data_IF_872626781291
#
_entry.id   IF_872626781291
#
_cell.length_a   1.000
_cell.length_b   1.000
_cell.length_c   1.000
_cell.angle_alpha   90.00
_cell.angle_beta   90.00
_cell.angle_gamma   90.00
#
_symmetry.space_group_name_H-M   'P 1'
#
loop_
_entity.id
_entity.type
_entity.pdbx_description
1 polymer ?
#
# COMPACT_ATOMS: atom_id res chain seq x y z
N UNK A 1 -46.23 28.68 -57.25
CA UNK A 1 -44.85 29.01 -56.13
C UNK A 1 -45.61 28.40 -54.89
N UNK A 2 -45.35 27.22 -54.39
CA UNK A 2 -45.80 25.94 -52.98
C UNK A 2 -46.66 25.72 -52.57
N UNK A 3 -47.09 24.39 -52.06
CA UNK A 3 -48.47 24.68 -50.99
C UNK A 3 -48.10 24.35 -49.96
N UNK A 4 -48.69 24.62 -48.78
CA UNK A 4 -48.36 24.92 -47.37
C UNK A 4 -48.68 23.48 -46.98
N UNK A 5 -47.27 23.01 -45.50
CA UNK A 5 -47.09 22.11 -44.99
C UNK A 5 -47.81 21.82 -43.76
N UNK A 6 -48.40 20.81 -43.07
CA UNK A 6 -49.11 20.57 -42.27
C UNK A 6 -48.21 20.66 -40.90
N UNK A 7 -48.52 21.23 -39.79
CA UNK A 7 -48.43 21.14 -38.67
C UNK A 7 -47.96 19.49 -37.86
N UNK A 8 -46.53 18.64 -37.86
CA UNK A 8 -46.56 17.46 -37.08
C UNK A 8 -46.09 17.34 -35.73
N UNK A 9 -46.72 17.22 -34.70
CA UNK A 9 -46.86 16.71 -33.36
C UNK A 9 -46.04 16.36 -32.64
N UNK A 10 -45.23 16.67 -31.83
CA UNK A 10 -44.99 16.15 -31.06
C UNK A 10 -43.71 14.41 -30.69
N UNK A 11 -43.02 14.65 -30.19
CA UNK A 11 -42.06 13.63 -29.56
C UNK A 11 -41.18 14.22 -28.92
N UNK A 12 -41.20 13.82 -27.68
CA UNK A 12 -40.21 13.75 -26.63
C UNK A 12 -39.35 12.94 -26.80
N UNK A 13 -37.88 13.11 -27.20
CA UNK A 13 -36.63 11.43 -27.13
C UNK A 13 -36.68 11.17 -25.33
N UNK A 14 -36.31 9.92 -25.09
CA UNK A 14 -36.53 9.56 -24.17
C UNK A 14 -35.60 9.48 -22.96
N UNK A 15 -36.35 9.39 -21.87
CA UNK A 15 -35.31 9.51 -20.55
C UNK A 15 -34.65 7.71 -20.43
N UNK A 16 -33.61 7.50 -20.37
CA UNK A 16 -33.58 6.26 -19.70
C UNK A 16 -32.66 5.10 -20.90
N UNK A 17 -30.84 6.10 -20.46
CA UNK A 17 -29.95 4.82 -20.98
C UNK A 17 -28.68 5.11 -19.89
N UNK A 18 -29.03 5.25 -18.07
CA UNK A 18 -28.36 5.02 -17.49
C UNK A 18 -27.68 3.07 -17.44
N UNK A 19 -26.25 3.46 -18.24
CA UNK A 19 -25.57 2.33 -18.06
C UNK A 19 -25.08 1.77 -16.73
N UNK A 20 -25.93 0.21 -16.39
CA UNK A 20 -25.50 0.08 -14.75
C UNK A 20 -24.13 -0.05 -14.56
N UNK A 21 -23.78 0.68 -13.79
CA UNK A 21 -22.56 0.44 -13.30
C UNK A 21 -22.69 -0.85 -12.25
N UNK A 22 -22.24 -1.69 -12.10
CA UNK A 22 -21.97 -2.76 -10.91
C UNK A 22 -22.13 -2.00 -10.19
N UNK A 23 -23.43 -2.23 -9.10
CA UNK A 23 -23.53 -2.18 -8.00
C UNK A 23 -22.91 -3.24 -6.88
N UNK A 24 -21.25 -3.20 -7.39
CA UNK A 24 -20.71 -4.19 -6.22
C UNK A 24 -20.82 -2.86 -4.84
N UNK A 25 -22.02 -3.86 -4.20
CA UNK A 25 -22.02 -3.06 -2.85
C UNK A 25 -21.01 -2.74 -1.82
N UNK A 26 -20.37 -1.76 -2.39
CA UNK A 26 -19.32 -1.24 -1.29
C UNK A 26 -19.91 -1.19 0.05
N UNK A 27 -20.03 -1.84 0.50
CA UNK A 27 -19.37 -1.92 2.06
C UNK A 27 -18.76 -0.97 1.85
N UNK A 28 -18.79 0.33 2.63
CA UNK A 28 -17.27 0.92 3.11
C UNK A 28 -16.87 0.22 4.33
N UNK A 29 -15.89 -0.33 3.48
CA UNK A 29 -14.60 -0.98 4.05
C UNK A 29 -14.36 -0.08 5.53
N UNK A 30 -14.84 -0.35 6.99
CA UNK A 30 -14.59 0.64 8.04
C UNK A 30 -13.24 0.54 7.99
N UNK A 31 -12.61 1.13 7.39
CA UNK A 31 -11.09 1.49 7.34
C UNK A 31 -10.23 2.35 8.48
N UNK A 32 -10.93 2.09 9.97
CA UNK A 32 -10.21 2.35 10.87
C UNK A 32 -9.66 1.49 11.71
N UNK A 33 -10.53 0.16 11.70
CA UNK A 33 -9.69 -1.06 12.23
C UNK A 33 -9.80 -2.37 11.50
N UNK A 34 -8.82 -3.44 11.05
CA UNK A 34 -8.38 -4.34 10.92
C UNK A 34 -8.65 -5.34 12.14
N UNK A 35 -9.80 -5.74 12.46
CA UNK A 35 -9.85 -6.46 13.45
C UNK A 35 -10.21 -8.10 13.20
N UNK A 36 -10.44 -8.31 12.14
CA UNK A 36 -10.49 -9.92 11.81
C UNK A 36 -9.32 -10.07 10.87
N UNK A 37 -8.62 -11.84 10.64
CA UNK A 37 -8.17 -12.14 9.23
C UNK A 37 -8.68 -11.95 7.93
N UNK A 38 -9.84 -11.97 8.32
CA UNK A 38 -10.85 -11.88 6.54
C UNK A 38 -10.61 -10.46 6.21
N UNK A 39 -10.86 -9.17 7.21
CA UNK A 39 -10.54 -7.89 6.96
C UNK A 39 -8.88 -7.71 6.09
N UNK A 40 -8.09 -8.37 6.62
CA UNK A 40 -6.98 -8.08 6.62
C UNK A 40 -6.35 -8.62 4.81
N UNK A 41 -7.42 -9.96 4.65
CA UNK A 41 -6.99 -10.46 3.85
C UNK A 41 -7.82 -9.30 2.05
N UNK A 42 -9.17 -9.10 2.62
CA UNK A 42 -9.81 -8.23 2.08
C UNK A 42 -8.98 -6.58 1.85
N UNK A 43 -8.69 -6.21 2.73
CA UNK A 43 -7.57 -5.15 2.89
C UNK A 43 -6.44 -4.96 1.57
N UNK A 44 -5.17 -6.22 1.88
CA UNK A 44 -4.78 -6.98 0.81
C UNK A 44 -4.89 -6.73 -0.54
N UNK A 45 -5.90 -7.49 -0.77
CA UNK A 45 -6.75 -7.45 -2.55
C UNK A 45 -7.03 -5.88 -2.59
N UNK A 46 -7.62 -5.30 -2.28
CA UNK A 46 -7.72 -3.96 -2.14
C UNK A 46 -6.71 -3.09 -2.49
N UNK A 47 -5.79 -3.12 -1.66
CA UNK A 47 -4.35 -2.80 -2.22
C UNK A 47 -3.39 -3.06 -3.41
N UNK A 48 -3.82 -4.40 -3.84
CA UNK A 48 -3.14 -5.27 -5.26
C UNK A 48 -3.97 -4.47 -6.14
N UNK A 49 -5.65 -4.47 -5.82
CA UNK A 49 -6.34 -3.90 -7.26
C UNK A 49 -5.97 -2.57 -7.44
N UNK A 50 -6.26 -1.85 -6.00
CA UNK A 50 -5.81 -0.45 -6.30
C UNK A 50 -4.27 0.04 -6.97
N UNK A 51 -3.37 -0.76 -6.40
CA UNK A 51 -2.29 -0.42 -7.40
C UNK A 51 -2.27 -0.74 -8.84
N UNK A 52 -3.14 -1.97 -9.01
CA UNK A 52 -3.14 -2.27 -10.52
C UNK A 52 -3.69 -0.85 -11.32
N UNK A 53 -4.80 -0.47 -10.72
CA UNK A 53 -5.52 0.52 -11.10
C UNK A 53 -4.58 1.65 -11.02
N UNK A 54 -3.94 2.14 -9.91
CA UNK A 54 -3.34 3.19 -10.45
C UNK A 54 -2.38 3.26 -11.46
N UNK A 55 -1.70 2.15 -11.69
CA UNK A 55 -0.63 1.99 -13.07
C UNK A 55 -1.52 2.33 -13.94
N UNK A 56 -2.69 1.78 -14.44
CA UNK A 56 -3.39 2.26 -15.65
C UNK A 56 -3.97 3.56 -15.51
N UNK A 57 -4.18 4.33 -14.65
CA UNK A 57 -4.41 5.70 -14.30
C UNK A 57 -3.11 5.97 -14.89
N UNK A 58 -2.06 6.17 -14.54
CA UNK A 58 -0.71 6.64 -15.04
C UNK A 58 -0.33 6.72 -16.42
N UNK A 59 -0.28 5.37 -17.05
CA UNK A 59 -0.40 5.09 -18.53
C UNK A 59 -1.37 5.92 -18.94
N UNK A 60 -2.78 6.35 -18.86
CA UNK A 60 -3.53 7.23 -19.23
C UNK A 60 -2.96 8.53 -19.46
N UNK A 61 -2.05 9.06 -18.58
CA UNK A 61 -1.67 10.32 -17.99
C UNK A 61 -2.93 10.83 -16.80
N UNK A 62 -3.39 10.13 -16.21
CA UNK A 62 -4.36 10.27 -15.40
C UNK A 62 -3.91 11.08 -13.81
N UNK A 63 -2.86 11.31 -14.14
CA UNK A 63 -2.28 11.99 -12.76
C UNK A 63 -3.15 11.78 -11.19
N UNK A 64 -4.20 12.99 -11.42
CA UNK A 64 -4.95 13.63 -10.13
C UNK A 64 -5.39 11.48 -9.98
N UNK A 65 -6.25 11.11 -11.02
CA UNK A 65 -6.86 9.98 -10.57
C UNK A 65 -5.65 8.87 -9.93
N UNK A 66 -4.81 8.95 -10.52
CA UNK A 66 -3.51 7.83 -9.70
C UNK A 66 -3.36 8.18 -8.60
N UNK A 67 -2.76 9.11 -8.01
CA UNK A 67 -2.44 10.13 -6.93
C UNK A 67 -3.67 9.62 -5.79
N UNK A 68 -5.00 9.87 -5.57
CA UNK A 68 -6.22 9.51 -5.30
C UNK A 68 -6.08 8.26 -4.91
N UNK A 69 -5.87 7.29 -5.50
CA UNK A 69 -6.08 5.97 -5.47
C UNK A 69 -4.84 5.76 -4.55
N UNK A 70 -3.59 6.28 -4.62
CA UNK A 70 -2.40 5.76 -4.40
C UNK A 70 -2.40 6.36 -2.81
N UNK A 71 -2.67 7.78 -2.55
CA UNK A 71 -2.77 8.11 -1.04
C UNK A 71 -4.19 7.03 -0.32
N UNK A 72 -4.98 6.28 -0.75
CA UNK A 72 -5.69 5.18 -0.07
C UNK A 72 -5.09 3.92 0.16
N UNK A 73 -4.64 3.42 -0.79
CA UNK A 73 -3.23 2.85 -0.82
C UNK A 73 -2.57 2.46 0.10
N UNK A 74 -1.96 3.85 0.72
CA UNK A 74 -1.36 3.91 1.37
C UNK A 74 -1.65 4.00 2.94
N UNK A 75 -2.87 4.64 3.43
CA UNK A 75 -3.87 4.55 4.40
C UNK A 75 -3.68 3.11 5.00
N UNK A 76 -4.37 2.28 3.70
CA UNK A 76 -4.99 1.01 4.06
C UNK A 76 -3.42 0.48 4.27
N UNK A 77 -2.51 0.23 3.69
CA UNK A 77 -1.06 -0.15 4.04
C UNK A 77 -0.57 -0.19 5.12
N UNK A 78 -0.46 1.27 5.91
CA UNK A 78 -0.30 1.76 7.34
C UNK A 78 -1.08 0.91 7.82
N UNK A 79 -2.69 0.26 7.87
CA UNK A 79 -3.54 -0.19 8.71
C UNK A 79 -2.97 -1.66 8.59
N UNK A 80 -2.57 -2.15 7.83
CA UNK A 80 -1.90 -3.67 6.99
C UNK A 80 -0.89 -3.92 7.84
N UNK A 81 0.18 -3.08 8.46
CA UNK A 81 1.12 -2.88 8.73
C UNK A 81 1.05 -2.83 10.60
N UNK A 82 0.42 -2.21 10.96
CA UNK A 82 -0.01 -1.73 12.47
C UNK A 82 -0.74 -3.12 12.87
N UNK A 83 -1.27 -3.39 12.45
CA UNK A 83 -2.23 -5.19 12.25
C UNK A 83 -1.35 -5.98 12.22
N UNK A 84 -0.76 -6.25 11.22
CA UNK A 84 0.57 -7.36 11.29
C UNK A 84 1.25 -7.06 12.93
N UNK A 85 1.86 -5.93 12.62
CA UNK A 85 2.62 -5.66 13.92
C UNK A 85 2.25 -5.84 15.31
N UNK A 86 1.12 -5.84 15.38
CA UNK A 86 0.25 -6.42 16.75
C UNK A 86 -0.12 -7.83 16.86
N UNK A 87 -0.58 -8.64 15.66
CA UNK A 87 0.02 -10.33 15.49
C UNK A 87 1.14 -10.43 16.13
N UNK A 88 2.07 -9.68 15.31
CA UNK A 88 3.72 -10.33 15.85
C UNK A 88 4.15 -10.65 17.30
N UNK A 89 3.07 -8.78 17.62
CA UNK A 89 4.12 -8.73 18.96
C UNK A 89 2.92 -9.30 20.36
N UNK A 90 2.16 -10.31 19.94
CA UNK A 90 0.92 -10.81 20.12
C UNK A 90 1.97 -11.87 20.66
N UNK A 91 1.90 -13.05 19.55
CA UNK A 91 2.78 -13.85 19.28
C UNK A 91 4.18 -14.13 20.62
N UNK A 92 5.02 -13.03 20.05
CA UNK A 92 6.57 -13.06 20.85
C UNK A 92 6.16 -12.76 22.20
N UNK A 93 4.92 -12.05 22.63
CA UNK A 93 5.27 -11.92 23.99
C UNK A 93 4.14 -13.55 24.76
N UNK A 94 3.57 -14.05 23.83
CA UNK A 94 3.06 -15.38 24.42
C UNK A 94 4.44 -16.46 24.52
N UNK A 95 5.39 -16.09 23.45
CA UNK A 95 6.36 -16.99 23.08
C UNK A 95 7.50 -16.97 24.49
N UNK A 96 7.68 -15.46 24.63
CA UNK A 96 8.23 -15.42 25.91
C UNK A 96 7.45 -15.81 27.09
N UNK A 97 6.61 -15.63 27.82
CA UNK A 97 5.80 -16.34 28.58
C UNK A 97 6.01 -17.37 28.39
N UNK A 98 6.74 -18.34 27.86
CA UNK A 98 6.66 -19.94 27.58
C UNK A 98 8.55 -20.24 27.58
N UNK A 99 9.51 -18.99 26.79
CA UNK A 99 10.76 -19.38 27.08
C UNK A 99 11.23 -18.92 28.38
N UNK A 100 10.81 -17.82 29.45
CA UNK A 100 11.32 -17.89 30.60
C UNK A 100 11.63 -19.28 31.45
N UNK A 101 11.42 -20.62 30.91
CA UNK A 101 11.68 -21.79 31.79
C UNK A 101 13.07 -22.19 30.72
N UNK A 102 13.37 -21.44 29.61
CA UNK A 102 14.90 -21.96 29.29
C UNK A 102 15.86 -21.10 28.89
N UNK A 103 16.44 -20.62 29.58
CA UNK A 103 18.03 -19.70 29.27
C UNK A 103 18.46 -20.25 28.65
N UNK A 104 18.50 -19.77 27.28
CA UNK A 104 19.93 -19.74 26.22
C UNK A 104 19.54 -18.27 25.72
N UNK A 105 20.23 -17.51 26.31
CA UNK A 105 20.50 -16.13 25.64
C UNK A 105 21.30 -16.41 24.75
N UNK A 106 21.10 -15.90 23.18
CA UNK A 106 21.67 -15.83 22.00
C UNK A 106 22.67 -14.73 21.98
N UNK A 107 23.83 -14.96 22.29
CA UNK A 107 24.70 -13.89 22.60
C UNK A 107 25.46 -13.48 20.88
N UNK A 108 24.77 -12.66 20.46
CA UNK A 108 25.46 -11.81 19.55
C UNK A 108 26.57 -11.97 19.73
N UNK A 109 27.60 -12.47 18.85
CA UNK A 109 29.17 -12.30 18.74
C UNK A 109 29.50 -10.96 18.16
N UNK A 110 29.92 -9.93 18.13
CA UNK A 110 30.55 -9.02 17.10
C UNK A 110 31.55 -9.39 16.45
N UNK A 111 32.29 -10.12 15.78
CA UNK A 111 33.97 -10.16 15.32
C UNK A 111 34.06 -8.53 14.75
N UNK A 112 34.95 -7.96 14.75
CA UNK A 112 35.96 -6.95 14.35
C UNK A 112 36.96 -7.69 13.35
N UNK A 113 37.28 -6.89 11.98
CA UNK A 113 38.59 -7.85 11.22
C UNK A 113 39.64 -7.20 11.73
N UNK A 114 40.81 -7.81 11.65
CA UNK A 114 41.73 -8.05 11.75
C UNK A 114 42.54 -6.66 11.89
N UNK A 115 42.02 -6.16 10.58
CA UNK A 115 43.06 -4.91 9.66
C UNK A 115 42.23 -3.68 9.92
N UNK A 116 42.12 -3.36 11.10
CA UNK A 116 41.58 -1.99 11.74
C UNK A 116 42.95 -0.74 11.77
N UNK A 117 42.87 -0.05 10.42
CA UNK A 117 43.70 0.72 10.16
C UNK A 117 42.93 2.19 10.90
N UNK A 118 43.47 2.87 12.10
CA UNK A 118 43.16 4.39 12.60
C UNK A 118 43.30 5.11 12.26
N UNK A 119 42.51 6.43 11.36
CA UNK A 119 42.95 7.10 10.85
C UNK A 119 42.90 8.39 11.92
N UNK A 120 43.27 9.39 11.71
CA UNK A 120 43.01 10.99 12.77
C UNK A 120 41.63 11.27 12.23
N UNK A 121 41.26 11.68 12.91
CA UNK A 121 40.00 12.77 12.76
C UNK A 121 39.77 13.60 12.00
N UNK A 122 40.74 14.31 11.78
CA UNK A 122 41.17 15.67 10.88
C UNK A 122 41.36 14.98 9.45
N UNK A 123 41.80 13.77 8.76
CA UNK A 123 42.42 13.44 8.36
C UNK A 123 41.13 12.45 7.38
N UNK A 124 40.20 12.53 8.06
CA UNK A 124 38.44 12.02 7.59
C UNK A 124 37.69 12.79 7.33
N UNK A 125 37.12 13.12 6.10
CA UNK A 125 35.89 14.01 5.84
C UNK A 125 34.82 13.24 6.40
N UNK A 126 34.01 13.84 7.35
CA UNK A 126 33.02 13.04 7.80
C UNK A 126 32.08 13.98 7.56
N UNK A 127 32.09 14.80 6.61
CA UNK A 127 31.08 15.73 6.22
C UNK A 127 30.10 15.11 5.77
N UNK A 128 29.08 14.81 6.11
CA UNK A 128 27.75 14.47 5.27
C UNK A 128 27.40 15.49 4.48
N UNK A 129 27.35 14.84 3.12
CA UNK A 129 26.70 15.91 1.75
C UNK A 129 25.28 16.05 2.78
N UNK A 130 25.11 17.61 2.57
CA UNK A 130 23.10 17.65 2.67
C UNK A 130 22.29 16.95 2.03
N UNK A 131 22.04 16.06 2.42
CA UNK A 131 20.79 14.87 0.99
C UNK A 131 19.66 15.79 1.52
N UNK A 132 19.11 16.17 0.67
CA UNK A 132 18.20 16.59 0.83
C UNK A 132 16.69 15.41 1.39
N UNK A 133 15.67 15.87 2.29
CA UNK A 133 14.86 15.02 2.66
C UNK A 133 14.16 14.26 1.47
N UNK A 134 13.76 13.09 0.93
CA UNK A 134 13.09 13.15 -0.57
C UNK A 134 11.70 13.56 0.25
N UNK A 135 11.18 13.87 -1.11
CA UNK A 135 9.73 14.44 -0.83
C UNK A 135 8.96 13.19 -0.67
N UNK A 136 7.37 13.40 -0.56
CA UNK A 136 6.40 12.17 -0.33
C UNK A 136 6.18 11.69 -1.44
N UNK A 137 6.33 12.38 -2.78
CA UNK A 137 6.17 12.24 -4.26
C UNK A 137 7.37 11.42 -4.85
N UNK A 138 8.73 11.60 -4.50
CA UNK A 138 9.41 10.52 -4.25
C UNK A 138 9.50 9.36 -4.16
N UNK A 139 9.40 9.58 -2.46
CA UNK A 139 9.30 8.27 -1.74
C UNK A 139 8.02 7.29 -2.49
N UNK A 140 6.95 7.84 -3.12
CA UNK A 140 5.78 6.91 -3.29
C UNK A 140 6.37 6.62 -4.67
N UNK A 141 6.94 7.27 -5.21
CA UNK A 141 7.90 6.68 -7.08
C UNK A 141 8.49 5.63 -6.43
N UNK A 142 9.40 5.44 -5.53
CA UNK A 142 10.30 5.01 -5.40
C UNK A 142 9.76 3.49 -4.65
N UNK A 143 8.30 3.59 -3.62
CA UNK A 143 7.75 2.47 -3.32
C UNK A 143 7.12 1.66 -4.58
N UNK A 144 6.43 2.38 -5.29
CA UNK A 144 5.94 1.66 -6.85
C UNK A 144 6.71 1.19 -7.33
N UNK A 145 7.90 1.24 -7.76
CA UNK A 145 8.82 0.55 -8.36
C UNK A 145 9.42 -0.36 -7.81
N UNK A 146 9.31 -0.70 -6.66
CA UNK A 146 9.99 -1.53 -5.64
C UNK A 146 9.05 -3.16 -5.86
N UNK A 147 9.36 -4.04 -6.08
CA UNK A 147 8.55 -5.03 -6.34
C UNK A 147 8.53 -5.81 -4.55
N UNK A 148 7.12 -6.05 -4.20
CA UNK A 148 7.11 -6.21 -2.69
C UNK A 148 7.45 -7.76 -3.02
N UNK A 149 8.47 -8.17 -1.85
CA UNK A 149 8.52 -9.14 -1.89
C UNK A 149 7.77 -10.13 -1.17
N UNK A 150 7.57 -11.29 -1.99
CA UNK A 150 6.04 -12.05 -2.07
C UNK A 150 6.46 -12.86 -1.08
N UNK A 151 7.74 -14.13 -1.66
CA UNK A 151 8.72 -14.96 -0.07
C UNK A 151 8.05 -14.53 0.85
N UNK A 152 8.28 -13.10 1.70
CA UNK A 152 7.99 -13.05 2.67
C UNK A 152 5.89 -13.15 3.50
N UNK A 153 5.26 -13.76 2.66
CA UNK A 153 3.75 -13.75 2.90
C UNK A 153 3.65 -15.44 2.68
N UNK A 154 4.51 -16.43 2.86
CA UNK A 154 4.26 -17.46 2.50
C UNK A 154 3.31 -18.58 3.78
N UNK A 155 3.64 -18.02 5.04
CA UNK A 155 2.51 -18.46 6.17
C UNK A 155 1.28 -17.72 5.95
N UNK A 156 0.81 -17.29 5.14
CA UNK A 156 -0.19 -16.91 4.81
C UNK A 156 -0.85 -17.53 3.49
N UNK A 157 -0.51 -18.13 2.97
CA UNK A 157 -0.97 -18.80 1.67
C UNK A 157 -0.81 -20.34 2.15
N UNK A 158 -1.93 -20.52 2.87
CA UNK A 158 -2.23 -22.34 2.75
C UNK A 158 -3.21 -22.52 1.67
N UNK A 159 -3.31 -23.34 0.53
CA UNK A 159 -4.20 -23.78 0.13
C UNK A 159 -5.42 -24.16 0.57
#
# INVERSE_FOLDING_TARGET
MSPSLPPMGIMSPPVGEEMPMPVLKTRPVNLEQLNSTEDLQDAIAFVQKSCTLAKRCMDLHQYECAFRILAKVEATTQLIAKESRRGILSKVNQEKAREDDDTCERVRKVSFSDDVVVGLAEDIDRTISPVERPSVQEMLFVRACRDIPSANYSKYWTE
#
